data_IF_570418520415
#
_entry.id   IF_570418520415
#
_cell.length_a   1.000
_cell.length_b   1.000
_cell.length_c   1.000
_cell.angle_alpha   90.00
_cell.angle_beta   90.00
_cell.angle_gamma   90.00
#
_symmetry.space_group_name_H-M   'P 1'
#
loop_
_entity.id
_entity.type
_entity.pdbx_description
1 polymer ?
#
# COMPACT_ATOMS: atom_id res chain seq x y z
N UNK A 1 -60.67 -43.62 -4.07
CA UNK A 1 -60.49 -42.59 -3.75
C UNK A 1 -59.94 -41.42 -4.96
N UNK A 2 -60.54 -40.59 -5.21
CA UNK A 2 -60.69 -39.55 -6.06
C UNK A 2 -58.96 -39.26 -5.94
N UNK A 3 -58.09 -38.59 -6.80
CA UNK A 3 -56.84 -37.69 -6.66
C UNK A 3 -57.65 -36.33 -6.59
N UNK A 4 -56.69 -35.90 -5.23
CA UNK A 4 -56.79 -34.25 -4.99
C UNK A 4 -57.05 -33.75 -6.21
N UNK A 5 -58.15 -32.66 -6.24
CA UNK A 5 -58.23 -31.54 -7.35
C UNK A 5 -56.28 -31.27 -7.62
N UNK A 6 -55.60 -31.12 -8.75
CA UNK A 6 -54.85 -30.30 -9.00
C UNK A 6 -54.37 -28.85 -8.35
N UNK A 7 -53.74 -28.41 -7.29
CA UNK A 7 -53.33 -27.38 -7.33
C UNK A 7 -52.95 -26.33 -9.00
N UNK A 8 -52.71 -26.85 -9.96
CA UNK A 8 -52.50 -26.33 -11.17
C UNK A 8 -53.75 -25.33 -11.26
N UNK A 9 -52.68 -24.09 -11.91
CA UNK A 9 -53.27 -22.99 -12.16
C UNK A 9 -53.80 -21.87 -11.46
N UNK A 10 -52.93 -21.63 -10.53
CA UNK A 10 -52.96 -20.10 -9.76
C UNK A 10 -52.44 -18.87 -10.68
N UNK A 11 -53.30 -18.45 -11.58
CA UNK A 11 -52.70 -18.14 -12.60
C UNK A 11 -51.75 -16.61 -11.80
N UNK A 12 -50.62 -16.49 -12.20
CA UNK A 12 -49.64 -15.38 -11.56
C UNK A 12 -50.39 -14.04 -12.19
N UNK A 13 -50.60 -13.13 -11.79
CA UNK A 13 -50.62 -11.72 -12.43
C UNK A 13 -49.47 -10.65 -12.51
N UNK A 14 -49.58 -11.39 -13.86
CA UNK A 14 -47.78 -10.86 -14.29
C UNK A 14 -47.46 -9.68 -14.43
N UNK A 15 -48.59 -8.94 -14.67
CA UNK A 15 -48.86 -7.01 -14.72
C UNK A 15 -48.38 -6.73 -13.81
N UNK A 16 -48.85 -7.25 -12.29
CA UNK A 16 -48.30 -6.40 -11.40
C UNK A 16 -46.82 -7.11 -10.49
N UNK A 17 -46.33 -8.27 -11.03
CA UNK A 17 -45.12 -8.56 -10.55
C UNK A 17 -43.71 -7.40 -11.92
N UNK A 18 -44.31 -7.41 -12.99
CA UNK A 18 -43.85 -6.38 -13.84
C UNK A 18 -43.90 -4.90 -13.82
N UNK A 19 -44.79 -4.76 -12.90
CA UNK A 19 -45.32 -3.34 -12.92
C UNK A 19 -43.91 -3.26 -11.49
N UNK A 20 -44.11 -4.07 -10.29
CA UNK A 20 -43.50 -4.12 -9.07
C UNK A 20 -42.02 -3.90 -9.14
N UNK A 21 -41.07 -4.65 -10.63
CA UNK A 21 -40.11 -4.97 -11.06
C UNK A 21 -39.72 -3.97 -11.48
N UNK A 22 -40.22 -2.90 -12.22
CA UNK A 22 -39.54 -2.23 -13.20
C UNK A 22 -39.71 -1.12 -12.25
N UNK A 23 -40.79 -0.90 -11.04
CA UNK A 23 -40.83 0.18 -10.36
C UNK A 23 -39.52 0.22 -9.22
N UNK A 24 -39.48 -1.19 -8.33
CA UNK A 24 -38.09 -0.88 -8.22
C UNK A 24 -36.91 -0.87 -8.47
N UNK A 25 -36.90 -1.18 -9.94
CA UNK A 25 -35.39 -1.11 -10.85
C UNK A 25 -35.94 0.86 -10.84
N UNK A 26 -36.67 1.40 -11.13
CA UNK A 26 -36.62 2.78 -11.34
C UNK A 26 -36.42 3.82 -10.30
N UNK A 27 -36.61 3.30 -8.96
CA UNK A 27 -36.43 3.75 -7.32
C UNK A 27 -34.76 3.31 -7.21
N UNK A 28 -34.66 2.30 -7.17
CA UNK A 28 -33.38 2.03 -7.40
C UNK A 28 -31.85 3.03 -8.02
N UNK A 29 -32.38 3.32 -9.27
CA UNK A 29 -31.37 4.02 -10.02
C UNK A 29 -31.50 5.46 -10.29
N UNK A 30 -32.98 5.75 -9.41
CA UNK A 30 -33.33 7.19 -9.40
C UNK A 30 -32.09 7.43 -7.48
N UNK A 31 -32.23 6.54 -6.88
CA UNK A 31 -31.71 6.47 -5.68
C UNK A 31 -29.86 6.84 -6.05
N UNK A 32 -29.19 5.65 -6.91
CA UNK A 32 -28.03 5.89 -7.08
C UNK A 32 -27.30 7.21 -8.09
N UNK A 33 -28.22 7.54 -8.81
CA UNK A 33 -28.22 8.86 -9.93
C UNK A 33 -27.77 9.91 -8.43
N UNK A 34 -28.91 10.04 -7.69
CA UNK A 34 -28.92 11.15 -6.58
C UNK A 34 -27.88 10.51 -5.45
N UNK A 35 -27.12 9.91 -5.19
CA UNK A 35 -26.18 9.36 -4.40
C UNK A 35 -24.96 9.91 -5.48
N UNK A 36 -24.93 9.35 -6.54
CA UNK A 36 -23.61 9.84 -7.56
C UNK A 36 -23.58 11.33 -7.64
N UNK A 37 -24.70 11.67 -7.71
CA UNK A 37 -24.64 13.09 -8.12
C UNK A 37 -24.19 14.14 -6.58
N UNK A 38 -24.91 13.97 -5.38
CA UNK A 38 -24.51 14.02 -4.37
C UNK A 38 -22.63 14.09 -3.65
N UNK A 39 -22.43 12.71 -4.04
CA UNK A 39 -21.48 12.52 -4.09
C UNK A 39 -19.95 13.02 -4.67
N UNK A 40 -20.12 13.12 -5.79
CA UNK A 40 -20.00 14.69 -7.12
C UNK A 40 -19.80 15.38 -6.71
N UNK A 41 -20.38 16.05 -6.23
CA UNK A 41 -21.04 17.93 -5.27
C UNK A 41 -19.98 17.79 -3.79
N UNK A 42 -20.13 16.68 -3.01
CA UNK A 42 -18.90 16.48 -2.19
C UNK A 42 -17.57 16.71 -2.50
N UNK A 43 -16.97 15.65 -3.28
CA UNK A 43 -15.65 15.82 -3.70
C UNK A 43 -15.09 16.83 -4.57
N UNK A 44 -15.29 17.53 -5.05
CA UNK A 44 -15.69 18.63 -5.99
C UNK A 44 -15.39 20.23 -4.55
N UNK A 45 -16.26 20.21 -3.08
CA UNK A 45 -16.19 20.45 -2.33
C UNK A 45 -15.65 20.21 -1.28
N UNK A 46 -14.60 19.14 -1.08
CA UNK A 46 -14.16 19.15 -0.39
C UNK A 46 -12.59 18.77 -0.76
N UNK A 47 -12.62 18.78 -2.22
CA UNK A 47 -10.80 18.44 -3.29
C UNK A 47 -11.01 19.44 -4.08
N UNK A 48 -11.19 21.03 -4.24
CA UNK A 48 -11.25 22.01 -4.95
C UNK A 48 -10.13 21.67 -5.76
N UNK A 49 -9.14 21.17 -5.90
CA UNK A 49 -8.18 21.22 -6.36
C UNK A 49 -7.97 19.43 -6.69
N UNK A 50 -8.65 18.50 -6.39
CA UNK A 50 -8.36 16.99 -6.67
C UNK A 50 -7.60 16.44 -6.03
N UNK A 51 -7.75 14.89 -6.00
CA UNK A 51 -7.15 14.04 -5.03
C UNK A 51 -5.58 14.85 -4.72
N UNK A 52 -5.29 14.14 -3.48
CA UNK A 52 -3.75 14.38 -2.88
C UNK A 52 -3.18 13.68 -3.93
N UNK A 53 -1.68 13.83 -3.86
CA UNK A 53 -0.75 13.36 -5.01
C UNK A 53 -0.56 12.20 -4.39
N UNK A 54 -0.25 10.89 -4.93
CA UNK A 54 0.42 9.60 -3.95
C UNK A 54 1.64 9.93 -3.86
N UNK A 55 2.24 10.08 -2.56
CA UNK A 55 3.36 10.58 -1.71
C UNK A 55 4.38 9.33 -2.23
N UNK A 56 5.53 10.23 -2.67
CA UNK A 56 6.46 9.22 -3.36
C UNK A 56 7.46 8.31 -2.53
N UNK A 57 7.10 8.44 -1.76
CA UNK A 57 7.83 7.49 -0.34
C UNK A 57 6.59 6.02 -0.21
N UNK A 58 5.84 6.08 -1.12
CA UNK A 58 4.60 4.87 -0.75
C UNK A 58 5.58 3.13 -1.11
N UNK A 59 5.64 2.56 -0.40
CA UNK A 59 6.53 1.39 -0.46
C UNK A 59 8.05 1.74 -0.04
N UNK A 60 8.46 2.60 0.69
CA UNK A 60 9.43 3.05 1.37
C UNK A 60 9.80 2.54 2.78
N UNK A 61 10.44 1.72 3.10
CA UNK A 61 10.64 1.18 4.52
C UNK A 61 10.62 2.33 5.66
N UNK A 62 10.95 3.69 5.17
CA UNK A 62 10.81 4.50 6.24
C UNK A 62 10.30 5.87 5.56
N UNK A 63 9.14 6.12 6.77
CA UNK A 63 8.53 7.29 6.24
C UNK A 63 9.21 8.35 7.47
N UNK A 64 9.67 9.41 7.57
CA UNK A 64 10.11 10.22 8.69
C UNK A 64 11.12 9.51 9.14
N UNK A 65 10.96 9.68 10.50
CA UNK A 65 12.06 8.85 11.07
C UNK A 65 11.45 7.68 11.58
N UNK A 66 10.70 7.17 11.44
CA UNK A 66 9.88 6.00 12.01
C UNK A 66 10.74 4.53 11.08
N UNK A 67 11.13 3.64 11.23
CA UNK A 67 11.36 2.38 10.81
C UNK A 67 9.68 1.87 10.53
N UNK A 68 9.34 1.71 9.61
CA UNK A 68 8.33 0.98 9.41
C UNK A 68 8.53 -0.74 8.77
N UNK A 69 8.93 -1.48 9.19
CA UNK A 69 9.20 -2.37 8.70
C UNK A 69 7.98 -3.32 7.94
N UNK A 70 8.60 -3.40 6.68
CA UNK A 70 7.33 -4.01 5.82
C UNK A 70 7.10 -5.29 6.41
N UNK A 71 5.68 -5.81 5.80
CA UNK A 71 5.68 -7.10 6.23
C UNK A 71 6.32 -8.75 5.87
N UNK A 72 7.83 -7.76 4.84
CA UNK A 72 8.37 -8.90 5.00
C UNK A 72 9.52 -9.28 5.93
N UNK A 73 9.27 -10.16 6.63
CA UNK A 73 10.09 -10.68 7.30
C UNK A 73 11.14 -11.13 7.55
N UNK A 74 12.26 -10.90 6.16
CA UNK A 74 13.10 -11.58 5.92
C UNK A 74 14.45 -11.00 5.11
N UNK A 75 13.89 -9.93 4.45
CA UNK A 75 14.86 -9.24 3.77
C UNK A 75 15.43 -8.07 4.67
N UNK A 76 14.67 -7.34 5.27
CA UNK A 76 15.67 -6.37 5.83
C UNK A 76 17.51 -5.98 6.98
N UNK A 77 17.36 -7.12 7.33
CA UNK A 77 18.55 -7.80 8.00
C UNK A 77 19.77 -7.85 7.13
N UNK A 78 19.47 -8.74 5.79
CA UNK A 78 20.12 -8.51 4.85
C UNK A 78 20.52 -6.97 4.15
N UNK A 79 19.58 -6.50 3.81
CA UNK A 79 20.20 -5.20 2.93
C UNK A 79 21.00 -4.58 3.76
N UNK A 80 20.67 -4.40 5.74
CA UNK A 80 21.41 -3.41 6.46
C UNK A 80 22.62 -3.88 6.49
N UNK A 81 22.91 -5.35 6.42
CA UNK A 81 24.33 -6.19 6.30
C UNK A 81 24.93 -5.32 5.35
N UNK A 82 24.48 -6.21 3.92
CA UNK A 82 24.99 -5.21 2.47
C UNK A 82 25.58 -3.96 2.70
N UNK A 83 24.46 -3.22 3.20
CA UNK A 83 25.06 -1.61 3.19
C UNK A 83 25.94 -1.48 4.40
N UNK A 84 26.07 -1.81 5.43
CA UNK A 84 27.22 -1.66 6.71
C UNK A 84 28.65 -2.37 5.61
N UNK A 85 28.45 -3.80 4.83
CA UNK A 85 29.83 -3.75 4.49
C UNK A 85 30.38 -3.11 3.06
N UNK A 86 29.25 -2.72 2.45
CA UNK A 86 29.44 -1.82 1.33
C UNK A 86 30.10 -0.32 2.12
N UNK A 87 29.83 0.31 3.30
CA UNK A 87 30.25 1.39 3.60
C UNK A 87 31.89 0.71 4.68
N UNK A 88 32.18 -0.08 5.44
CA UNK A 88 33.58 -0.82 6.23
C UNK A 88 34.69 -0.94 4.35
N UNK A 89 33.92 -1.53 3.56
CA UNK A 89 35.09 -1.94 2.27
C UNK A 89 35.31 -0.90 1.66
N UNK A 90 34.70 0.57 1.36
CA UNK A 90 35.12 1.78 0.66
C UNK A 90 35.84 2.56 1.81
N UNK A 91 36.39 3.52 0.64
CA UNK A 91 37.53 5.03 1.54
C UNK A 91 36.23 5.77 1.65
N UNK A 92 36.51 6.44 2.75
CA UNK A 92 34.86 7.42 3.12
C UNK A 92 36.17 8.40 3.79
N UNK A 93 35.13 9.31 4.62
CA UNK A 93 35.43 11.00 4.98
C UNK A 93 37.24 10.77 5.59
N UNK A 94 37.40 11.93 5.32
CA UNK A 94 38.85 12.51 6.30
C UNK A 94 38.27 13.77 7.09
N UNK A 95 38.98 13.08 8.42
CA UNK A 95 39.29 14.21 9.69
C UNK A 95 40.72 15.26 9.44
N UNK A 96 41.40 15.94 8.82
CA UNK A 96 42.49 16.53 9.12
C UNK A 96 42.90 16.95 10.40
N UNK A 97 41.77 17.27 11.53
CA UNK A 97 41.94 18.04 12.31
C UNK A 97 42.55 17.41 13.66
N UNK A 98 41.80 15.95 13.48
CA UNK A 98 42.11 14.79 14.24
C UNK A 98 42.98 13.86 13.68
N UNK A 99 43.47 13.76 12.84
CA UNK A 99 44.38 13.16 11.89
C UNK A 99 43.54 11.33 11.21
N UNK A 100 42.05 11.29 11.72
CA UNK A 100 41.93 10.28 11.57
C UNK A 100 41.15 9.69 10.00
N UNK A 101 41.18 8.98 9.32
CA UNK A 101 40.84 8.84 7.80
C UNK A 101 40.03 7.35 7.86
N UNK A 102 38.94 7.40 7.17
CA UNK A 102 37.58 6.56 7.34
C UNK A 102 38.23 5.26 6.01
N UNK A 103 39.21 4.18 6.28
CA UNK A 103 39.65 3.47 5.58
C UNK A 103 38.96 2.10 5.12
N UNK A 104 38.80 1.38 3.58
CA UNK A 104 38.92 -0.11 4.00
C UNK A 104 39.42 -0.93 5.31
N UNK A 105 38.49 -1.83 5.82
CA UNK A 105 38.56 -2.60 7.41
C UNK A 105 39.89 -3.55 6.62
N UNK A 106 39.76 -3.85 5.27
CA UNK A 106 40.84 -5.16 4.84
C UNK A 106 42.00 -4.51 5.18
N UNK A 107 42.13 -3.38 4.81
CA UNK A 107 43.62 -2.73 4.46
C UNK A 107 44.00 -2.54 6.00
N UNK A 108 42.91 -1.70 7.12
CA UNK A 108 43.74 -1.48 8.27
C UNK A 108 43.95 -2.31 9.22
N UNK A 109 43.08 -3.38 8.59
CA UNK A 109 43.88 -5.08 9.64
C UNK A 109 44.95 -5.27 9.16
N UNK A 110 45.10 -5.30 8.11
CA UNK A 110 46.79 -5.70 7.83
C UNK A 110 47.78 -4.81 8.18
N UNK A 111 47.30 -3.28 8.21
CA UNK A 111 48.60 -2.13 8.83
C UNK A 111 48.49 -2.40 10.30
N UNK A 112 47.50 -2.52 11.30
CA UNK A 112 47.37 -3.39 12.50
C UNK A 112 48.57 -4.79 12.74
N UNK A 113 48.27 -5.53 11.87
CA UNK A 113 48.84 -7.21 11.89
C UNK A 113 51.01 -6.86 11.39
N UNK A 114 51.08 -5.69 10.51
CA UNK A 114 52.03 -5.48 10.40
C UNK A 114 52.98 -4.77 11.84
N UNK A 115 51.64 -3.90 12.28
CA UNK A 115 52.50 -2.98 13.27
C UNK A 115 52.47 -4.41 14.25
N UNK A 116 51.83 -4.84 14.06
CA UNK A 116 52.35 -6.11 15.39
C UNK A 116 53.55 -6.78 15.27
N UNK A 117 53.73 -6.97 14.26
CA UNK A 117 55.04 -7.70 13.66
C UNK A 117 57.03 -6.55 13.80
N UNK A 118 56.40 -5.85 13.94
CA UNK A 118 57.48 -4.94 14.32
C UNK A 118 58.14 -5.04 16.29
#
# INVERSE_FOLDING_TARGET
MAPPPAQAEEGIRWSGVIGTGVASILIFAVATFVVYRYQDQREKFLQPVGPLPIPAQMGQAEIGIVDQVPFDITRAAQAYRKDEIERLSSWGWIDRKQGTVHMPIDRAMDLVVQEQKK
#
